data_IF_664387389433
#
_entry.id   IF_664387389433
#
_cell.length_a   1.000
_cell.length_b   1.000
_cell.length_c   1.000
_cell.angle_alpha   90.00
_cell.angle_beta   90.00
_cell.angle_gamma   90.00
#
_symmetry.space_group_name_H-M   'P 1'
#
loop_
_entity.id
_entity.type
_entity.pdbx_description
1 polymer ?
#
# COMPACT_ATOMS: atom_id res chain seq x y z
N UNK A 1 -5.89 4.04 8.70
CA UNK A 1 -5.47 3.31 7.06
C UNK A 1 -6.46 3.57 5.67
N UNK A 2 -5.66 4.46 4.69
CA UNK A 2 -6.19 5.04 3.36
C UNK A 2 -6.47 3.50 2.74
N UNK A 3 -5.97 2.72 2.36
CA UNK A 3 -6.37 1.93 1.26
C UNK A 3 -6.60 0.73 2.51
N UNK A 4 -7.35 -0.12 2.61
CA UNK A 4 -8.33 -1.14 3.56
C UNK A 4 -8.62 -2.93 3.01
N UNK A 5 -8.79 -2.74 1.88
CA UNK A 5 -8.95 -3.80 0.97
C UNK A 5 -8.12 -4.00 0.07
N UNK A 6 -6.57 -3.49 0.21
CA UNK A 6 -5.34 -2.97 -0.95
C UNK A 6 -4.14 -3.71 0.16
N UNK A 7 -3.39 -4.91 -0.61
CA UNK A 7 -2.32 -5.17 0.23
C UNK A 7 -1.56 -4.32 -0.17
N UNK A 8 -1.33 -3.68 0.81
CA UNK A 8 0.09 -2.83 0.94
C UNK A 8 1.17 -3.41 1.46
N UNK A 9 2.27 -3.67 0.15
CA UNK A 9 3.61 -4.31 0.78
C UNK A 9 4.26 -3.76 1.67
N UNK A 10 5.42 -4.39 2.70
CA UNK A 10 5.32 -3.99 4.06
C UNK A 10 6.75 -3.58 3.86
N UNK A 11 7.31 -2.37 4.93
CA UNK A 11 8.41 -1.69 4.49
C UNK A 11 9.71 -2.47 5.47
N UNK A 12 10.67 -2.32 4.89
CA UNK A 12 11.79 -3.39 5.83
C UNK A 12 12.02 -2.83 7.23
N UNK A 13 12.11 -3.35 8.30
CA UNK A 13 12.01 -2.97 9.54
C UNK A 13 13.28 -2.05 9.88
N UNK A 14 13.00 -1.76 11.49
CA UNK A 14 13.35 -0.36 11.73
C UNK A 14 14.21 -1.10 12.39
N UNK A 15 15.68 -0.65 12.77
CA UNK A 15 16.58 -1.28 13.77
C UNK A 15 17.50 0.08 14.16
N UNK A 16 17.53 -0.05 15.74
CA UNK A 16 18.30 0.84 16.21
C UNK A 16 19.79 0.30 16.49
N UNK A 17 20.31 -0.61 17.27
CA UNK A 17 21.37 -0.86 17.43
C UNK A 17 22.10 -1.50 15.69
N UNK A 18 22.91 -0.91 15.82
CA UNK A 18 24.09 -1.01 13.89
C UNK A 18 22.71 -0.56 12.94
N UNK A 19 22.25 -0.04 12.97
CA UNK A 19 21.20 0.98 11.74
C UNK A 19 22.55 1.45 10.99
N UNK A 20 24.13 1.98 11.42
CA UNK A 20 25.28 2.09 10.58
C UNK A 20 25.24 0.90 10.11
N UNK A 21 25.14 -0.24 10.39
CA UNK A 21 26.11 -1.33 9.62
C UNK A 21 25.56 -2.02 8.11
N UNK A 22 26.75 -1.85 7.25
CA UNK A 22 26.88 -2.19 6.08
C UNK A 22 25.60 -3.50 5.63
N UNK A 23 25.82 -4.15 6.22
CA UNK A 23 24.78 -5.17 5.42
C UNK A 23 23.47 -4.86 5.87
N UNK A 24 23.29 -3.83 7.25
CA UNK A 24 22.09 -3.36 7.11
C UNK A 24 21.17 -2.55 6.37
N UNK A 25 22.51 -1.65 6.30
CA UNK A 25 22.15 -0.74 4.99
C UNK A 25 21.81 -1.41 3.93
N UNK A 26 22.42 -2.36 3.27
CA UNK A 26 22.46 -3.17 2.25
C UNK A 26 21.20 -3.56 1.87
N UNK A 27 20.95 -4.30 2.95
CA UNK A 27 19.44 -5.15 2.48
C UNK A 27 18.22 -4.34 2.82
N UNK A 28 18.55 -3.43 3.88
CA UNK A 28 17.38 -2.37 4.04
C UNK A 28 17.63 -1.58 2.31
N UNK A 29 18.25 -1.45 1.74
CA UNK A 29 18.07 -0.45 0.05
C UNK A 29 17.52 -1.64 -0.60
N UNK A 30 17.91 -2.72 -0.75
CA UNK A 30 17.28 -4.20 -1.66
C UNK A 30 15.80 -4.33 -1.32
N UNK A 31 15.28 -4.19 -0.32
CA UNK A 31 13.71 -4.40 -0.09
C UNK A 31 13.02 -3.02 -0.09
N UNK A 32 13.44 -2.29 -0.15
CA UNK A 32 13.37 -1.04 -0.47
C UNK A 32 12.83 -0.73 -2.08
N UNK A 33 13.55 -1.14 -2.47
CA UNK A 33 13.57 -1.38 -4.37
C UNK A 33 12.14 -2.28 -4.39
N UNK A 34 12.42 -3.58 -3.61
CA UNK A 34 11.25 -4.20 -3.90
C UNK A 34 10.07 -3.77 -3.59
N UNK A 35 10.08 -3.03 -2.48
CA UNK A 35 8.87 -2.07 -1.98
C UNK A 35 8.30 -1.12 -3.11
N UNK A 36 8.90 -0.48 -3.31
CA UNK A 36 9.18 0.53 -4.49
C UNK A 36 8.45 0.04 -6.17
N UNK A 37 9.02 -0.74 -6.42
CA UNK A 37 9.01 -1.61 -7.35
C UNK A 37 7.31 -2.21 -7.43
N UNK A 38 6.45 -2.89 -6.58
CA UNK A 38 5.21 -3.19 -5.52
C UNK A 38 4.44 -1.90 -5.85
N UNK A 39 4.56 -0.88 -5.10
CA UNK A 39 3.99 0.42 -4.80
C UNK A 39 3.91 0.92 -6.39
N UNK A 40 4.90 0.78 -7.76
CA UNK A 40 4.93 1.43 -8.77
C UNK A 40 4.15 0.51 -9.81
N UNK A 41 3.70 -0.73 -9.78
CA UNK A 41 3.41 -1.44 -10.47
C UNK A 41 1.89 -1.62 -9.74
N UNK A 42 1.30 -1.46 -9.01
CA UNK A 42 -0.38 -1.82 -8.59
C UNK A 42 -0.91 -0.73 -8.98
N UNK A 43 -1.68 -0.76 -9.58
CA UNK A 43 -2.34 0.10 -10.59
C UNK A 43 -3.23 1.37 -9.70
N UNK A 44 -3.95 0.95 -8.00
CA UNK A 44 -4.67 1.83 -7.29
C UNK A 44 -3.31 2.40 -6.61
N UNK A 45 -2.59 2.04 -5.89
CA UNK A 45 -1.40 2.30 -5.25
C UNK A 45 -0.29 3.48 -6.14
N UNK A 46 0.00 3.65 -7.41
CA UNK A 46 1.10 4.40 -7.93
C UNK A 46 0.44 5.28 -8.12
N UNK A 47 -1.39 5.40 -7.86
CA UNK A 47 -2.08 6.55 -8.40
C UNK A 47 -2.37 7.39 -7.29
N UNK A 48 -1.84 7.10 -6.10
CA UNK A 48 -2.06 7.90 -4.74
C UNK A 48 -1.44 9.35 -4.92
N UNK A 49 -2.04 9.93 -4.40
CA UNK A 49 -1.42 11.21 -4.86
C UNK A 49 -0.19 11.79 -3.63
N UNK A 50 -0.39 10.90 -2.05
CA UNK A 50 0.02 11.27 -1.30
C UNK A 50 1.67 10.36 -1.96
N UNK A 51 1.43 9.53 -2.44
CA UNK A 51 2.55 8.72 -2.99
C UNK A 51 3.51 9.95 -3.96
N UNK A 52 2.71 10.15 -4.93
CA UNK A 52 2.94 11.22 -6.31
C UNK A 52 3.93 12.34 -5.75
N UNK A 53 3.39 12.38 -4.94
CA UNK A 53 4.02 13.62 -3.79
C UNK A 53 5.38 13.65 -3.20
N UNK A 54 5.08 12.28 -2.51
CA UNK A 54 6.76 11.45 -1.70
C UNK A 54 7.68 11.46 -3.03
N UNK A 55 7.13 11.43 -4.18
CA UNK A 55 8.54 11.15 -5.12
C UNK A 55 8.78 12.26 -5.79
N UNK A 56 7.50 13.15 -6.22
CA UNK A 56 8.17 14.98 -7.11
C UNK A 56 7.96 15.88 -6.30
N UNK A 57 7.73 15.77 -4.91
CA UNK A 57 7.83 17.16 -4.47
C UNK A 57 9.98 17.73 -4.13
N UNK A 58 9.97 18.41 -4.87
CA UNK A 58 11.14 19.33 -4.64
C UNK A 58 11.88 19.81 -3.53
N UNK A 59 10.63 20.93 -3.14
CA UNK A 59 10.69 22.03 -2.12
C UNK A 59 10.26 21.47 -0.63
N UNK A 60 10.81 22.15 0.14
CA UNK A 60 10.45 21.55 1.74
C UNK A 60 9.07 22.46 2.67
N UNK A 61 8.71 23.37 1.97
CA UNK A 61 7.95 24.06 2.39
C UNK A 61 6.64 23.66 1.98
N UNK A 62 6.51 23.16 0.51
CA UNK A 62 5.87 22.54 -0.17
C UNK A 62 5.46 21.28 -0.19
N UNK A 63 6.71 20.51 0.65
CA UNK A 63 7.05 18.85 1.00
C UNK A 63 5.92 19.10 2.56
N UNK A 64 6.13 20.06 3.59
CA UNK A 64 4.65 19.70 4.14
C UNK A 64 3.57 20.32 4.02
N UNK A 65 3.35 21.08 3.55
CA UNK A 65 1.94 21.25 2.54
C UNK A 65 1.19 20.10 2.44
N UNK A 66 1.78 19.37 1.66
CA UNK A 66 1.06 18.33 0.72
C UNK A 66 1.47 16.80 1.64
N UNK A 67 2.31 16.87 2.94
CA UNK A 67 2.15 16.14 4.00
C UNK A 67 1.03 16.13 5.14
N UNK A 68 0.87 17.36 5.08
CA UNK A 68 -0.32 17.89 5.96
C UNK A 68 -1.98 17.82 4.87
N UNK A 69 -1.64 17.44 3.65
CA UNK A 69 -3.00 17.65 3.11
C UNK A 69 -3.25 15.70 3.40
N UNK A 70 -2.66 14.78 2.84
CA UNK A 70 -2.34 13.49 2.70
C UNK A 70 -2.57 12.85 4.05
N UNK A 71 -2.38 13.54 5.08
CA UNK A 71 -2.76 13.04 6.85
C UNK A 71 -4.35 13.93 6.83
N UNK A 72 -4.81 14.93 6.29
CA UNK A 72 -5.98 15.12 6.51
C UNK A 72 -6.99 14.63 5.93
N UNK A 73 -6.88 13.59 4.85
CA UNK A 73 -7.82 13.29 3.77
C UNK A 73 -8.50 12.30 4.29
N UNK A 74 -9.88 12.38 3.95
CA UNK A 74 -11.32 11.86 4.42
C UNK A 74 -11.59 10.96 3.91
N UNK A 75 -11.48 10.65 2.77
CA UNK A 75 -11.37 9.14 2.34
C UNK A 75 -10.48 7.81 2.13
N UNK A 76 -10.34 7.65 3.30
CA UNK A 76 -9.92 6.78 4.50
C UNK A 76 -11.24 5.67 4.38
N UNK A 77 -10.31 4.19 5.11
CA UNK A 77 -11.05 3.17 5.93
C UNK A 77 -11.88 2.87 5.05
N UNK A 78 -13.21 2.81 5.77
CA UNK A 78 -14.22 2.42 5.07
C UNK A 78 -14.86 2.87 3.34
N UNK A 79 -14.42 4.15 3.57
CA UNK A 79 -14.94 5.79 2.74
C UNK A 79 -14.10 5.57 1.47
N UNK A 80 -13.20 4.97 1.49
CA UNK A 80 -12.52 4.93 0.56
C UNK A 80 -12.98 3.96 -0.61
N UNK A 81 -14.03 2.81 -0.11
CA UNK A 81 -14.91 2.25 -1.59
C UNK A 81 -15.77 3.26 -2.09
N UNK A 82 -16.22 4.50 -1.42
CA UNK A 82 -16.61 5.32 -2.47
C UNK A 82 -16.35 5.88 -3.42
N UNK A 83 -15.16 5.82 -3.82
CA UNK A 83 -14.13 5.93 -4.99
C UNK A 83 -13.85 5.20 -5.83
N UNK A 84 -14.45 3.93 -5.67
CA UNK A 84 -14.58 3.06 -6.79
C UNK A 84 -16.17 2.35 -7.55
N UNK A 85 -15.81 2.95 -8.83
CA UNK A 85 -16.65 2.44 -9.30
C UNK A 85 -16.70 0.75 -9.59
N UNK A 86 -17.87 0.13 -9.29
CA UNK A 86 -18.35 -1.27 -9.36
C UNK A 86 -19.12 -1.52 -11.12
N UNK A 87 -18.25 -2.57 -11.55
CA UNK A 87 -19.58 -3.30 -12.74
C UNK A 87 -21.01 -3.33 -12.15
N UNK A 88 -21.52 -3.20 -12.95
CA UNK A 88 -23.25 -2.93 -13.22
C UNK A 88 -24.01 -4.56 -12.72
N UNK A 89 -23.07 -5.55 -13.64
CA UNK A 89 -23.12 -6.91 -13.65
C UNK A 89 -23.72 -7.12 -12.21
N UNK A 90 -25.22 -8.20 -12.18
CA UNK A 90 -24.92 -8.67 -10.97
C UNK A 90 -24.34 -9.84 -10.45
N UNK A 91 -23.22 -10.31 -9.32
CA UNK A 91 -23.08 -11.61 -8.88
C UNK A 91 -23.80 -12.25 -7.68
N UNK A 92 -23.88 -13.46 -7.66
CA UNK A 92 -24.08 -14.48 -7.06
C UNK A 92 -23.44 -13.75 -5.83
N UNK A 93 -24.21 -13.33 -4.60
CA UNK A 93 -23.21 -13.71 -3.13
C UNK A 93 -22.58 -14.85 -2.52
N UNK A 94 -23.07 -15.90 -2.87
CA UNK A 94 -22.71 -17.37 -2.93
C UNK A 94 -21.65 -17.52 -3.10
N UNK A 95 -21.44 -16.98 -4.55
CA UNK A 95 -20.04 -17.90 -5.43
C UNK A 95 -19.06 -16.65 -5.09
N UNK A 96 -19.14 -15.41 -4.70
CA UNK A 96 -18.47 -14.60 -4.13
C UNK A 96 -17.64 -14.79 -2.70
N UNK A 97 -18.58 -15.53 -1.52
CA UNK A 97 -18.35 -15.91 -0.61
C UNK A 97 -17.79 -17.52 -0.99
N UNK A 98 -17.42 -17.91 -1.64
CA UNK A 98 -17.04 -19.03 -1.96
C UNK A 98 -15.44 -18.64 -2.35
N UNK A 99 -15.29 -17.84 -3.68
CA UNK A 99 -14.39 -17.52 -3.91
C UNK A 99 -13.35 -17.05 -2.88
N UNK A 100 -13.86 -16.20 -1.78
CA UNK A 100 -12.92 -15.42 -0.65
C UNK A 100 -12.62 -16.68 0.06
N UNK A 101 -13.34 -17.61 0.14
CA UNK A 101 -13.01 -18.80 0.66
C UNK A 101 -12.18 -19.98 0.75
N UNK A 102 -11.55 -19.91 -0.62
CA UNK A 102 -10.91 -20.91 -1.56
C UNK A 102 -9.74 -19.92 -1.69
N UNK A 103 -9.69 -18.86 -1.85
CA UNK A 103 -8.67 -17.33 -1.28
C UNK A 103 -7.95 -17.85 -0.42
N UNK A 104 -8.59 -17.36 0.96
CA UNK A 104 -8.17 -17.68 2.28
C UNK A 104 -7.84 -19.01 2.46
N UNK A 105 -8.08 -20.49 1.74
CA UNK A 105 -7.85 -21.42 2.18
C UNK A 105 -6.22 -21.33 1.62
N UNK A 106 -6.10 -20.80 0.17
CA UNK A 106 -4.78 -21.06 -0.46
C UNK A 106 -3.61 -19.80 0.07
N UNK A 107 -4.02 -19.07 0.78
CA UNK A 107 -3.28 -17.87 0.84
C UNK A 107 -2.55 -18.43 2.61
N UNK A 108 -3.37 -19.70 3.30
CA UNK A 108 -2.69 -19.93 4.24
C UNK A 108 -1.75 -20.90 4.27
N UNK A 109 -2.24 -21.96 3.46
CA UNK A 109 -0.75 -22.91 2.98
C UNK A 109 -0.05 -22.69 1.88
N UNK A 110 0.09 -20.97 1.70
CA UNK A 110 1.09 -20.44 0.93
C UNK A 110 2.11 -19.75 1.88
N UNK A 111 1.80 -19.71 3.35
CA UNK A 111 2.09 -18.97 4.29
C UNK A 111 3.00 -20.20 5.05
N UNK A 112 2.45 -21.10 5.21
CA UNK A 112 2.89 -22.38 5.91
C UNK A 112 4.02 -22.72 4.69
#
# INVERSE_FOLDING_TARGET
HKFTVISVPHLPEKQATGRFEEDFIEKRKRRLILWMNHMTSHPVLSQYEGFEHFLMCADDKQWKLGKRRAEKDEMVGAHFMLTLQIPKEHQDLQDVEERVDNFKAFARKMDD
#
